data_IF_432365284473
#
_entry.id   IF_432365284473
#
_cell.length_a   1.000
_cell.length_b   1.000
_cell.length_c   1.000
_cell.angle_alpha   90.00
_cell.angle_beta   90.00
_cell.angle_gamma   90.00
#
_symmetry.space_group_name_H-M   'P 1'
#
loop_
_entity.id
_entity.type
_entity.pdbx_description
1 polymer ?
#
# COMPACT_ATOMS: atom_id res chain seq x y z
N UNK A 1 -1.72 12.92 11.75
CA UNK A 1 -2.01 12.68 10.33
C UNK A 1 -2.93 12.18 9.61
N UNK A 2 -3.95 11.37 10.65
CA UNK A 2 -5.03 10.12 10.45
C UNK A 2 -6.20 11.58 10.17
N UNK A 3 -6.45 12.62 10.70
CA UNK A 3 -7.70 13.57 10.57
C UNK A 3 -7.64 13.94 9.40
N UNK A 4 -6.53 14.28 9.05
CA UNK A 4 -6.08 15.41 7.90
C UNK A 4 -6.35 14.30 6.54
N UNK A 5 -6.03 13.03 6.25
CA UNK A 5 -6.97 11.91 5.83
C UNK A 5 -7.96 11.48 5.51
N UNK A 6 -8.80 11.21 6.60
CA UNK A 6 -10.16 11.29 6.71
C UNK A 6 -11.23 12.51 5.56
N UNK A 7 -10.51 13.76 6.27
CA UNK A 7 -10.65 14.76 5.91
C UNK A 7 -10.81 14.84 4.29
N UNK A 8 -9.44 14.60 3.95
CA UNK A 8 -9.16 14.93 2.18
C UNK A 8 -10.02 13.33 1.46
N UNK A 9 -10.29 12.19 2.18
CA UNK A 9 -11.38 11.49 2.03
C UNK A 9 -12.55 12.15 1.86
N UNK A 10 -12.77 12.55 2.62
CA UNK A 10 -13.99 13.10 2.41
C UNK A 10 -14.58 13.76 1.30
N UNK A 11 -13.92 14.87 1.59
CA UNK A 11 -13.98 15.80 0.21
C UNK A 11 -13.47 15.35 -0.80
N UNK A 12 -12.73 14.26 -1.20
CA UNK A 12 -12.50 13.57 -2.62
C UNK A 12 -13.91 12.84 -3.07
N UNK A 13 -14.54 12.21 -2.39
CA UNK A 13 -15.50 11.02 -2.87
C UNK A 13 -16.93 12.56 -2.45
N UNK A 14 -17.21 13.53 -2.26
CA UNK A 14 -17.95 14.94 -2.16
C UNK A 14 -17.25 15.73 -3.63
N UNK A 15 -16.35 15.31 -4.18
CA UNK A 15 -15.60 15.93 -4.98
C UNK A 15 -15.02 17.02 -5.13
N UNK A 16 -14.78 18.15 -3.69
CA UNK A 16 -14.20 18.60 -3.12
C UNK A 16 -12.90 18.98 -3.35
N UNK A 17 -12.31 18.58 -4.51
CA UNK A 17 -10.72 18.52 -4.59
C UNK A 17 -9.93 19.51 -4.80
N UNK A 18 -10.15 20.67 -4.28
CA UNK A 18 -9.46 22.02 -3.92
C UNK A 18 -9.19 21.70 -2.23
N UNK A 19 -10.21 21.56 -1.52
CA UNK A 19 -10.14 21.05 0.26
C UNK A 19 -9.51 20.23 -0.01
N UNK A 20 -9.63 18.95 -0.37
CA UNK A 20 -8.84 17.32 -0.33
C UNK A 20 -7.37 17.64 -0.57
N UNK A 21 -6.83 18.85 -1.44
CA UNK A 21 -5.44 18.89 -1.99
C UNK A 21 -5.06 19.98 -0.48
N UNK A 22 -5.60 20.96 0.02
CA UNK A 22 -5.32 21.36 1.61
C UNK A 22 -4.81 20.28 2.18
N UNK A 23 -5.76 19.52 2.64
CA UNK A 23 -5.66 18.35 3.67
C UNK A 23 -4.39 17.72 3.05
N UNK A 24 -4.20 17.16 1.77
CA UNK A 24 -2.96 16.59 1.99
C UNK A 24 -1.51 17.20 1.52
N UNK A 25 -1.60 18.19 1.39
CA UNK A 25 -0.23 19.27 1.56
C UNK A 25 -0.06 19.83 2.44
N UNK A 26 -0.74 19.61 3.67
CA UNK A 26 -0.26 19.96 4.98
C UNK A 26 0.38 18.84 5.00
N UNK A 27 -0.30 17.53 4.94
CA UNK A 27 1.09 16.29 5.14
C UNK A 27 2.10 16.77 4.54
N UNK A 28 2.22 16.42 3.41
CA UNK A 28 3.05 16.14 2.26
C UNK A 28 4.24 17.14 2.21
N UNK A 29 3.55 18.67 2.71
CA UNK A 29 4.78 19.70 3.22
C UNK A 29 5.68 19.56 4.58
N UNK A 30 5.18 18.94 5.56
CA UNK A 30 5.76 18.18 6.76
C UNK A 30 6.91 17.51 6.28
N UNK A 31 6.68 17.03 5.52
CA UNK A 31 8.41 15.58 4.44
C UNK A 31 8.95 17.27 3.73
N UNK A 32 8.74 17.87 3.29
CA UNK A 32 9.20 18.51 2.40
C UNK A 32 8.52 17.80 0.78
N UNK A 33 7.56 17.22 0.72
CA UNK A 33 7.25 16.55 -0.99
C UNK A 33 6.58 17.68 -1.48
N UNK A 34 6.66 17.84 -2.42
CA UNK A 34 5.72 19.06 -3.54
C UNK A 34 4.32 18.61 -3.62
N UNK A 35 3.40 19.95 -3.77
CA UNK A 35 2.52 19.62 -3.48
C UNK A 35 1.38 18.58 -4.66
N UNK A 36 0.16 18.09 -3.53
CA UNK A 36 -0.41 17.55 -4.33
C UNK A 36 -0.48 17.65 -6.15
N UNK A 37 -1.19 18.73 -6.60
CA UNK A 37 -1.35 19.21 -7.97
C UNK A 37 -0.18 18.81 -8.87
N UNK A 38 1.06 19.48 -7.92
CA UNK A 38 2.26 19.52 -8.80
C UNK A 38 2.82 17.99 -9.32
N UNK A 39 2.67 17.07 -8.16
CA UNK A 39 2.87 16.11 -8.02
C UNK A 39 2.13 14.73 -9.09
N UNK A 40 0.67 15.23 -9.20
CA UNK A 40 -0.26 14.66 -10.14
C UNK A 40 0.02 14.99 -11.34
N UNK A 41 0.43 16.14 -11.52
CA UNK A 41 1.41 16.44 -13.13
C UNK A 41 2.52 15.65 -13.61
N UNK A 42 3.15 15.73 -12.63
CA UNK A 42 4.73 14.90 -12.90
C UNK A 42 4.39 13.69 -12.70
N UNK A 43 3.40 13.11 -12.43
CA UNK A 43 2.83 11.48 -12.90
C UNK A 43 2.05 11.34 -14.00
N UNK A 44 1.87 12.42 -14.70
CA UNK A 44 0.95 12.13 -15.83
C UNK A 44 -0.31 12.15 -15.34
N UNK A 45 -1.24 12.17 -14.18
CA UNK A 45 -2.97 12.20 -13.57
C UNK A 45 -3.35 13.18 -13.81
N UNK A 46 -4.52 13.40 -13.54
CA UNK A 46 -5.21 14.37 -14.05
C UNK A 46 -5.61 14.85 -12.24
N UNK A 47 -5.91 16.12 -12.10
CA UNK A 47 -6.78 17.00 -11.03
C UNK A 47 -8.13 16.30 -10.72
N UNK A 48 -8.56 15.16 -11.25
CA UNK A 48 -10.19 14.46 -10.96
C UNK A 48 -10.16 13.51 -9.97
N UNK A 49 -11.43 13.23 -9.80
CA UNK A 49 -11.82 13.04 -8.43
C UNK A 49 -11.50 11.25 -8.02
N UNK A 50 -11.05 10.22 -9.50
CA UNK A 50 -10.99 8.86 -9.69
C UNK A 50 -8.80 9.36 -9.47
N UNK A 51 -8.29 10.36 -9.77
CA UNK A 51 -6.95 10.16 -9.76
C UNK A 51 -6.54 10.68 -8.23
N UNK A 52 -7.41 11.51 -7.90
CA UNK A 52 -7.49 12.22 -6.47
C UNK A 52 -7.57 10.74 -5.52
N UNK A 53 -8.37 9.71 -5.84
CA UNK A 53 -8.93 9.17 -4.77
C UNK A 53 -7.53 7.85 -4.66
N UNK A 54 -7.22 7.30 -5.96
CA UNK A 54 -5.93 6.74 -6.17
C UNK A 54 -5.00 7.01 -5.16
N UNK A 55 -4.18 8.03 -5.69
CA UNK A 55 -3.07 9.29 -4.94
C UNK A 55 -3.58 9.44 -3.22
N UNK A 56 -4.64 9.77 -2.59
CA UNK A 56 -4.95 9.27 -1.47
C UNK A 56 -4.53 8.43 -0.95
N UNK A 57 -5.40 6.68 -1.29
CA UNK A 57 -4.83 5.75 -1.07
C UNK A 57 -3.83 5.35 -0.92
N UNK A 58 -2.62 5.51 -1.98
CA UNK A 58 -0.76 5.66 -1.91
C UNK A 58 -0.39 6.65 -0.59
N UNK A 59 -1.11 7.91 -0.80
CA UNK A 59 -0.63 8.71 0.74
C UNK A 59 -1.04 7.84 1.65
N UNK A 60 -2.33 7.32 1.78
CA UNK A 60 -2.82 6.48 3.35
C UNK A 60 -1.79 5.22 3.58
N UNK A 61 -1.34 4.50 2.32
CA UNK A 61 -0.66 3.56 2.51
C UNK A 61 0.54 3.74 3.36
N UNK A 62 1.22 4.80 2.27
CA UNK A 62 3.03 5.25 2.86
C UNK A 62 2.95 5.84 4.18
N UNK A 63 2.13 6.58 4.76
CA UNK A 63 1.98 7.24 5.95
C UNK A 63 1.43 6.36 7.30
N UNK A 64 0.85 5.47 7.14
CA UNK A 64 0.50 4.42 7.81
C UNK A 64 0.82 3.03 8.02
N UNK A 65 2.08 2.90 7.13
CA UNK A 65 2.87 1.87 7.37
C UNK A 65 2.67 1.34 8.09
N UNK A 66 2.84 -0.02 8.47
CA UNK A 66 2.73 -0.77 9.71
C UNK A 66 1.78 0.08 11.05
N UNK A 67 1.20 0.58 10.60
CA UNK A 67 0.20 1.01 11.86
C UNK A 67 -1.46 0.44 12.05
N UNK A 68 -1.62 -0.96 11.02
CA UNK A 68 -2.56 -1.91 11.06
C UNK A 68 -4.01 -1.32 10.20
N UNK A 69 -3.93 0.21 10.11
CA UNK A 69 -4.87 0.65 8.80
C UNK A 69 -5.16 -0.15 7.61
N UNK A 70 -3.92 -0.68 7.10
CA UNK A 70 -4.11 -1.18 5.51
C UNK A 70 -4.97 -2.45 5.57
N UNK A 71 -5.25 -3.24 6.60
CA UNK A 71 -6.26 -4.29 6.75
C UNK A 71 -7.54 -4.21 6.47
N UNK A 72 -7.79 -2.74 6.96
CA UNK A 72 -9.22 -2.08 7.03
C UNK A 72 -9.59 -1.23 5.63
N UNK A 73 -8.48 -0.86 5.50
CA UNK A 73 -8.65 0.11 4.11
C UNK A 73 -8.71 -0.77 3.13
N UNK A 74 -7.91 -1.99 2.63
CA UNK A 74 -8.56 -2.82 1.38
C UNK A 74 -9.82 -3.72 1.43
N UNK A 75 -10.32 -3.17 2.49
CA UNK A 75 -11.35 -3.75 2.75
C UNK A 75 -12.62 -2.51 2.72
N UNK A 76 -12.69 -2.06 3.10
CA UNK A 76 -13.83 -0.72 2.88
C UNK A 76 -14.01 -0.13 1.38
N UNK A 77 -12.56 -0.58 0.83
CA UNK A 77 -12.58 0.21 -0.61
C UNK A 77 -12.67 -0.55 -1.45
N UNK A 78 -12.74 -2.03 -0.87
CA UNK A 78 -13.58 -3.17 -1.83
C UNK A 78 -12.58 -3.58 -2.99
N UNK A 79 -10.94 -3.11 -2.50
CA UNK A 79 -10.11 -3.39 -3.44
C UNK A 79 -8.80 -4.02 -2.82
N UNK A 80 -9.66 -5.47 -1.95
CA UNK A 80 -8.99 -6.84 -1.24
C UNK A 80 -8.89 -7.70 -2.29
N UNK A 81 -9.16 -7.74 -3.58
CA UNK A 81 -8.76 -8.78 -4.36
C UNK A 81 -7.72 -8.38 -5.30
N UNK A 82 -7.38 -7.14 -5.61
CA UNK A 82 -6.80 -6.07 -6.02
C UNK A 82 -5.29 -6.16 -5.14
N UNK A 83 -5.50 -5.83 -4.12
CA UNK A 83 -4.05 -6.00 -2.97
C UNK A 83 -3.98 -7.57 -2.69
N UNK A 84 -4.66 -8.16 -2.39
CA UNK A 84 -4.50 -10.01 -2.27
C UNK A 84 -4.08 -10.31 -3.28
N UNK A 85 -4.21 -10.35 -4.48
CA UNK A 85 -3.73 -11.66 -5.58
C UNK A 85 -2.26 -11.28 -6.19
N UNK A 86 -1.80 -10.26 -5.32
CA UNK A 86 -0.55 -9.73 -5.56
C UNK A 86 0.86 -10.52 -5.43
N UNK A 87 1.52 -11.09 -6.07
CA UNK A 87 3.07 -12.10 -5.73
C UNK A 87 3.64 -11.07 -4.78
N UNK A 88 3.96 -11.62 -3.61
CA UNK A 88 4.93 -11.17 -2.70
C UNK A 88 6.25 -10.89 -3.40
N UNK A 89 6.86 -9.84 -3.67
CA UNK A 89 8.00 -9.46 -4.22
C UNK A 89 8.98 -8.79 -3.65
N UNK A 90 10.46 -9.27 -3.82
CA UNK A 90 11.40 -8.66 -2.54
C UNK A 90 12.76 -8.31 -4.32
N UNK A 91 13.68 -7.34 -3.55
CA UNK A 91 14.77 -7.14 -4.65
C UNK A 91 16.02 -7.39 -4.39
N UNK A 92 16.54 -8.46 -5.28
CA UNK A 92 18.21 -9.48 -5.14
C UNK A 92 18.80 -8.42 -5.40
N UNK A 93 19.98 -7.73 -4.99
CA UNK A 93 21.09 -6.82 -5.39
C UNK A 93 22.41 -7.67 -5.50
N UNK A 94 22.91 -7.90 -6.62
CA UNK A 94 24.13 -8.43 -6.95
C UNK A 94 25.16 -7.54 -6.96
N UNK A 95 26.14 -7.35 -7.08
CA UNK A 95 27.56 -6.97 -6.82
C UNK A 95 29.03 -7.80 -7.44
N UNK A 96 29.40 -7.67 -8.84
CA UNK A 96 30.03 -8.55 -9.31
C UNK A 96 31.01 -7.67 -9.00
N UNK A 97 32.20 -8.13 -8.93
CA UNK A 97 33.63 -6.90 -8.65
C UNK A 97 34.11 -7.16 -10.41
N UNK A 98 34.80 -6.10 -10.37
CA UNK A 98 35.08 -5.57 -11.65
C UNK A 98 36.38 -6.25 -11.61
N UNK A 99 37.27 -6.74 -13.10
CA UNK A 99 38.35 -7.13 -13.34
C UNK A 99 39.04 -6.80 -12.57
N UNK A 100 40.22 -7.10 -11.58
CA UNK A 100 41.16 -6.65 -11.13
C UNK A 100 40.73 -6.03 -9.35
N UNK A 101 39.77 -5.76 -9.08
CA UNK A 101 39.48 -5.15 -8.06
C UNK A 101 38.87 -6.31 -7.02
N UNK A 102 38.95 -5.82 -5.43
CA UNK A 102 39.15 -6.31 -4.64
C UNK A 102 37.86 -6.50 -4.04
N UNK A 103 37.21 -7.44 -3.29
CA UNK A 103 36.27 -6.98 -2.25
C UNK A 103 37.00 -6.77 -0.80
N UNK A 104 36.43 -5.38 -0.44
CA UNK A 104 36.60 -5.36 1.08
C UNK A 104 35.77 -5.89 2.22
N UNK A 105 35.94 -6.16 3.12
CA UNK A 105 35.05 -6.37 3.99
C UNK A 105 34.88 -5.19 5.57
N UNK A 106 34.22 -4.88 5.95
CA UNK A 106 32.67 -5.23 5.45
C UNK A 106 32.66 -4.66 4.13
N UNK A 107 31.14 -5.12 3.55
CA UNK A 107 31.15 -4.59 2.47
C UNK A 107 30.53 -3.27 2.34
N UNK A 108 30.90 -2.33 1.44
CA UNK A 108 30.58 -1.08 1.61
C UNK A 108 29.89 -0.60 -0.15
N UNK A 109 28.99 0.09 -0.45
CA UNK A 109 28.08 0.07 -1.71
C UNK A 109 29.42 0.61 -2.49
N UNK A 110 29.92 0.56 -3.56
CA UNK A 110 31.03 1.42 -4.59
C UNK A 110 31.12 0.39 -5.56
N UNK A 111 30.63 1.28 -6.72
CA UNK A 111 30.36 1.35 -8.10
C UNK A 111 31.86 1.23 -8.43
N UNK A 112 33.15 2.10 -8.34
CA UNK A 112 34.23 1.47 -9.25
C UNK A 112 34.60 -0.02 -8.62
N UNK A 113 34.48 -0.49 -7.80
CA UNK A 113 34.86 -1.96 -7.54
C UNK A 113 34.06 -2.89 -7.80
N UNK A 114 32.95 -2.34 -7.69
CA UNK A 114 31.50 -3.71 -8.37
C UNK A 114 30.72 -2.95 -9.38
N UNK A 115 30.28 -3.62 -10.72
CA UNK A 115 29.04 -3.82 -11.11
C UNK A 115 27.82 -4.26 -10.61
N UNK A 116 26.28 -3.33 -10.42
CA UNK A 116 25.78 -3.39 -9.66
C UNK A 116 24.74 -4.35 -10.46
N UNK A 117 23.41 -5.00 -10.27
CA UNK A 117 22.13 -5.69 -11.06
C UNK A 117 21.63 -5.33 -10.15
N UNK A 118 19.91 -5.97 -10.60
CA UNK A 118 19.02 -5.54 -9.40
C UNK A 118 18.15 -6.27 -10.05
N UNK A 119 17.16 -7.47 -9.66
CA UNK A 119 16.69 -8.55 -10.07
C UNK A 119 15.26 -8.23 -8.81
N UNK A 120 13.88 -8.59 -9.57
CA UNK A 120 12.93 -8.99 -8.87
C UNK A 120 12.45 -10.09 -8.52
N UNK A 121 12.66 -10.65 -7.13
CA UNK A 121 12.75 -11.65 -6.76
C UNK A 121 11.27 -12.13 -6.82
N UNK A 122 10.85 -13.68 -6.94
CA UNK A 122 9.43 -13.84 -6.51
C UNK A 122 9.46 -14.48 -5.45
N UNK A 123 8.86 -13.88 -4.38
CA UNK A 123 8.38 -14.84 -3.02
C UNK A 123 7.48 -15.24 -3.05
N UNK A 124 6.74 -15.47 -3.72
CA UNK A 124 5.52 -16.24 -3.74
C UNK A 124 6.10 -18.17 -2.85
N UNK A 125 6.95 -17.99 -3.04
CA UNK A 125 7.67 -19.51 -2.22
C UNK A 125 7.07 -18.95 -0.61
N UNK A 126 7.63 -17.71 -0.26
CA UNK A 126 7.18 -17.79 1.43
C UNK A 126 5.66 -17.37 1.46
N UNK A 127 4.86 -16.79 0.97
CA UNK A 127 3.67 -16.62 0.95
C UNK A 127 2.76 -16.64 -0.65
N UNK A 128 1.89 -17.63 -0.47
CA UNK A 128 0.93 -17.26 -1.43
C UNK A 128 -0.33 -17.33 -1.65
N UNK A 129 0.07 -15.68 -1.47
CA UNK A 129 -1.55 -14.74 -1.25
C UNK A 129 -2.67 -15.44 -2.13
N UNK A 130 -4.02 -16.22 -1.80
CA UNK A 130 -5.41 -15.83 -2.38
C UNK A 130 -6.29 -15.05 -1.53
N UNK A 131 -7.05 -14.18 -2.20
CA UNK A 131 -8.08 -13.63 -1.77
C UNK A 131 -9.77 -14.41 -2.29
N UNK A 132 -10.75 -14.77 -1.20
CA UNK A 132 -12.00 -14.73 -1.85
C UNK A 132 -12.64 -13.99 -0.95
N UNK A 133 -13.74 -13.39 -1.68
CA UNK A 133 -14.52 -12.14 -1.11
C UNK A 133 -15.25 -12.50 0.18
N UNK A 134 -15.85 -13.84 0.70
CA UNK A 134 -15.90 -14.29 2.34
C UNK A 134 -14.84 -13.33 2.97
N UNK A 135 -13.65 -12.93 2.74
CA UNK A 135 -12.49 -13.08 3.75
C UNK A 135 -12.30 -11.43 3.75
N UNK A 136 -13.92 -10.27 2.68
CA UNK A 136 -14.34 -9.39 3.96
C UNK A 136 -14.86 -9.00 5.00
N UNK A 137 -14.95 -9.95 5.93
CA UNK A 137 -15.70 -10.60 7.25
C UNK A 137 -14.89 -11.50 8.14
N UNK A 138 -14.46 -11.04 9.29
CA UNK A 138 -13.87 -12.15 10.18
C UNK A 138 -15.21 -13.23 10.29
N UNK A 139 -14.90 -14.83 10.37
CA UNK A 139 -15.83 -15.71 10.85
C UNK A 139 -16.15 -15.44 11.95
N UNK A 140 -17.72 -15.44 12.48
CA UNK A 140 -18.34 -16.19 13.78
C UNK A 140 -17.76 -17.26 14.03
N UNK A 141 -17.23 -17.33 15.68
CA UNK A 141 -16.91 -18.72 16.08
C UNK A 141 -17.86 -19.17 15.90
N UNK A 142 -18.10 -20.91 15.79
CA UNK A 142 -18.89 -21.88 15.44
C UNK A 142 -19.75 -22.33 16.81
N UNK A 143 -19.19 -21.87 18.04
CA UNK A 143 -19.63 -21.97 19.42
C UNK A 143 -20.35 -20.97 19.51
N UNK A 144 -20.33 -20.32 19.06
CA UNK A 144 -21.37 -18.56 19.33
C UNK A 144 -22.43 -19.31 18.31
N UNK A 145 -22.23 -19.26 17.24
CA UNK A 145 -23.33 -19.97 15.77
C UNK A 145 -24.27 -20.83 16.73
N UNK A 146 -23.39 -21.98 17.27
CA UNK A 146 -24.67 -22.58 18.43
C UNK A 146 -24.95 -22.57 19.29
N UNK A 147 -24.58 -22.10 19.81
CA UNK A 147 -24.91 -21.21 20.92
C UNK A 147 -26.56 -20.09 20.84
N UNK A 148 -26.68 -19.54 20.22
CA UNK A 148 -27.72 -18.64 19.40
C UNK A 148 -28.56 -19.27 18.28
N UNK A 149 -29.31 -20.09 18.10
CA UNK A 149 -29.78 -20.20 16.59
C UNK A 149 -30.55 -18.97 16.06
N UNK A 150 -30.70 -17.83 16.46
CA UNK A 150 -31.18 -16.73 15.65
C UNK A 150 -29.77 -15.87 14.81
N UNK A 151 -28.47 -16.33 15.49
CA UNK A 151 -26.71 -15.61 14.86
C UNK A 151 -26.73 -16.21 13.64
N UNK A 152 -26.85 -15.63 12.55
CA UNK A 152 -26.57 -16.19 10.96
C UNK A 152 -24.84 -15.15 11.09
N UNK A 153 -24.18 -16.29 10.09
CA UNK A 153 -23.06 -16.40 10.05
C UNK A 153 -22.69 -15.61 8.65
N UNK A 154 -21.72 -14.92 9.01
CA UNK A 154 -21.03 -14.11 7.49
C UNK A 154 -21.01 -14.88 6.53
N UNK A 155 -20.82 -14.48 5.34
CA UNK A 155 -21.67 -14.83 4.01
C UNK A 155 -20.38 -15.74 3.64
N UNK A 156 -20.62 -16.90 2.95
CA UNK A 156 -19.38 -17.86 2.38
C UNK A 156 -18.75 -18.85 3.61
N UNK A 157 -18.93 -18.57 4.58
CA UNK A 157 -18.36 -18.82 6.04
C UNK A 157 -19.18 -20.24 6.66
N UNK A 158 -20.77 -20.16 5.89
CA UNK A 158 -21.99 -21.31 6.37
C UNK A 158 -21.02 -22.64 6.39
#
# INVERSE_FOLDING_TARGET
AEMYLIAAEASIELNELEEAAKWLDILRGRIELKDTRSTLTIRGKQFSQADMRDFLRQQRRAEFAYEQHRYFDVRRWMIAPEAGNKPLTGIIVEGILKPGKSSMKPYIHNEEIYDYYYYVNDLSSRENRRWLDKMYFAPIHQDEIRRNPNLVQNPGME
#
